data_IF_710413743693
#
_entry.id   IF_710413743693
#
_cell.length_a   1.000
_cell.length_b   1.000
_cell.length_c   1.000
_cell.angle_alpha   90.00
_cell.angle_beta   90.00
_cell.angle_gamma   90.00
#
_symmetry.space_group_name_H-M   'P 1'
#
loop_
_entity.id
_entity.type
_entity.pdbx_description
1 polymer ?
#
# COMPACT_ATOMS: atom_id res chain seq x y z
N UNK A 1 9.14 10.30 -8.76
CA UNK A 1 9.90 10.26 -7.68
C UNK A 1 8.53 10.27 -6.67
N UNK A 2 8.24 8.50 -6.10
CA UNK A 2 7.66 8.34 -5.43
C UNK A 2 7.98 7.17 -4.66
N UNK A 3 8.81 6.22 -5.54
CA UNK A 3 10.02 5.42 -4.74
C UNK A 3 10.67 5.69 -3.37
N UNK A 4 11.57 6.76 -3.69
CA UNK A 4 12.71 7.69 -3.58
C UNK A 4 12.00 8.13 -1.92
N UNK A 5 10.42 8.93 -2.41
CA UNK A 5 10.08 9.11 -1.13
C UNK A 5 9.68 8.09 -0.24
N UNK A 6 9.12 7.21 0.02
CA UNK A 6 8.60 6.05 0.15
C UNK A 6 9.81 5.51 1.24
N UNK A 7 10.83 4.89 0.69
CA UNK A 7 12.18 4.84 1.25
C UNK A 7 12.86 5.41 2.11
N UNK A 8 12.29 7.10 2.57
CA UNK A 8 12.18 7.35 3.80
C UNK A 8 11.27 7.65 4.61
N UNK A 9 10.00 7.09 4.13
CA UNK A 9 9.02 7.64 4.90
C UNK A 9 8.56 5.96 5.97
N UNK A 10 9.15 4.98 5.65
CA UNK A 10 8.72 3.56 6.35
C UNK A 10 9.57 3.53 7.73
N UNK A 11 10.30 4.57 7.91
CA UNK A 11 10.59 4.79 9.37
C UNK A 11 9.71 5.86 10.53
N UNK A 12 8.68 6.29 9.49
CA UNK A 12 7.57 6.98 10.40
C UNK A 12 6.52 6.56 10.06
N UNK A 13 5.72 5.48 11.23
CA UNK A 13 4.10 4.70 11.14
C UNK A 13 3.45 5.72 10.89
N UNK A 14 3.48 6.96 10.98
CA UNK A 14 2.34 7.66 10.58
C UNK A 14 2.06 7.93 9.49
N UNK A 15 3.17 7.68 8.62
CA UNK A 15 2.46 7.99 6.98
C UNK A 15 2.37 6.58 6.34
N UNK A 16 1.01 6.28 5.54
CA UNK A 16 0.17 4.95 5.54
C UNK A 16 1.21 4.91 4.11
N UNK A 17 2.52 4.23 4.45
CA UNK A 17 3.20 3.85 3.26
C UNK A 17 2.90 2.17 3.05
N UNK A 18 2.28 1.90 3.39
CA UNK A 18 1.67 0.27 3.11
C UNK A 18 0.67 -0.15 1.90
N UNK A 19 -0.39 1.72 2.07
CA UNK A 19 -1.14 1.79 0.92
C UNK A 19 -0.81 2.09 -0.31
N UNK A 20 0.51 2.47 -0.53
CA UNK A 20 1.28 2.55 -1.84
C UNK A 20 1.48 1.13 -2.35
N UNK A 21 1.19 0.78 -3.37
CA UNK A 21 1.41 -0.83 -4.18
C UNK A 21 2.06 -0.02 -5.86
N UNK A 22 2.33 -0.66 -6.31
CA UNK A 22 2.97 -0.57 -8.23
C UNK A 22 0.95 -0.93 -8.74
N UNK A 23 0.98 -0.06 -10.12
CA UNK A 23 0.03 0.05 -11.03
C UNK A 23 -0.60 -1.47 -11.20
N UNK A 24 -0.37 -2.48 -10.71
CA UNK A 24 -1.18 -3.95 -10.94
C UNK A 24 -1.64 -4.27 -9.61
N UNK A 25 -1.71 -3.50 -8.25
CA UNK A 25 -1.74 -3.68 -6.85
C UNK A 25 -0.85 -4.63 -6.48
N UNK A 26 0.26 -5.16 -7.25
CA UNK A 26 1.43 -5.53 -6.05
C UNK A 26 2.27 -4.60 -4.82
N UNK A 27 2.30 -5.71 -3.86
CA UNK A 27 2.71 -5.19 -2.93
C UNK A 27 4.31 -5.33 -3.23
N UNK A 28 4.95 -4.42 -3.95
CA UNK A 28 6.63 -4.16 -4.09
C UNK A 28 7.28 -3.58 -2.98
N UNK A 29 6.37 -2.70 -2.29
CA UNK A 29 6.90 -2.04 -1.06
C UNK A 29 7.35 -2.76 0.07
N UNK A 30 7.01 -4.00 0.36
CA UNK A 30 6.94 -4.82 1.11
C UNK A 30 8.55 -5.12 2.07
N UNK A 31 9.34 -5.02 0.95
CA UNK A 31 11.22 -5.13 1.69
C UNK A 31 11.12 -3.90 2.18
N UNK A 32 10.80 -2.90 2.46
CA UNK A 32 11.08 -1.36 2.90
C UNK A 32 10.09 -1.60 4.25
N UNK A 33 9.63 -2.44 5.06
CA UNK A 33 9.11 -2.60 6.23
C UNK A 33 9.75 -3.44 7.11
N UNK A 34 9.78 -3.51 8.27
CA UNK A 34 10.41 -4.34 9.26
C UNK A 34 10.33 -5.52 8.98
N UNK A 35 9.75 -5.87 8.41
CA UNK A 35 9.38 -7.70 8.18
C UNK A 35 8.57 -7.78 6.88
N UNK A 36 8.87 -8.54 5.92
CA UNK A 36 8.34 -9.22 4.83
C UNK A 36 6.65 -9.31 4.44
N UNK A 37 6.14 -9.64 6.04
CA UNK A 37 4.78 -9.44 5.87
C UNK A 37 4.31 -8.58 6.69
N UNK A 38 4.79 -7.44 6.94
CA UNK A 38 3.77 -5.99 7.93
C UNK A 38 3.37 -5.48 6.65
N UNK A 39 3.61 -4.97 5.25
CA UNK A 39 2.72 -4.45 4.02
C UNK A 39 1.31 -5.39 4.12
N UNK A 40 1.46 -6.92 4.00
CA UNK A 40 0.36 -7.49 4.26
C UNK A 40 -0.82 -7.75 5.11
N UNK A 41 -0.18 -7.45 7.04
CA UNK A 41 -1.03 -7.21 7.75
C UNK A 41 -1.69 -6.23 7.85
N UNK A 42 -1.31 -5.06 7.66
CA UNK A 42 -1.35 -3.63 7.64
C UNK A 42 -2.54 -3.27 6.73
N UNK A 43 -2.37 -4.18 5.74
CA UNK A 43 -3.58 -3.94 4.31
C UNK A 43 -4.84 -4.78 5.15
N UNK A 44 -4.50 -6.21 5.11
CA UNK A 44 -5.73 -7.15 5.87
C UNK A 44 -6.20 -5.88 6.88
N UNK A 45 -5.41 -5.73 7.92
CA UNK A 45 -5.90 -5.34 9.64
C UNK A 45 -6.93 -3.63 8.70
N UNK A 46 -7.17 -3.32 7.67
CA UNK A 46 -8.22 -2.15 7.23
C UNK A 46 -9.28 -2.89 5.95
N UNK A 47 -9.06 -4.33 6.29
CA UNK A 47 -9.96 -5.09 5.09
C UNK A 47 -9.79 -5.40 3.92
N UNK A 48 -8.77 -5.07 3.68
CA UNK A 48 -8.00 -5.30 2.32
C UNK A 48 -7.49 -6.83 2.43
N UNK A 49 -8.23 -7.40 0.97
CA UNK A 49 -7.93 -9.05 1.24
C UNK A 49 -6.74 -9.05 -0.60
N UNK A 50 -5.90 -9.57 0.34
CA UNK A 50 -4.54 -10.19 -0.46
C UNK A 50 -4.67 -11.48 -0.68
N UNK A 51 -4.09 -11.54 -2.00
CA UNK A 51 -3.30 -13.13 -2.51
C UNK A 51 -1.80 -13.23 -3.28
N UNK A 52 -1.42 -13.91 -3.05
CA UNK A 52 0.18 -13.87 -3.61
C UNK A 52 0.76 -12.93 -3.98
N UNK A 53 0.89 -11.41 -2.58
CA UNK A 53 1.71 -10.42 -2.62
C UNK A 53 1.07 -9.58 -3.50
N UNK A 54 -0.98 -9.96 -4.01
CA UNK A 54 -1.54 -8.74 -4.72
C UNK A 54 -2.68 -8.83 -4.02
N UNK A 55 -3.39 -7.11 -3.92
CA UNK A 55 -4.68 -6.78 -3.73
C UNK A 55 -6.21 -7.54 -4.60
N UNK A 56 -6.82 -8.08 -3.67
CA UNK A 56 -7.81 -9.10 -5.06
C UNK A 56 -8.81 -7.90 -4.85
N UNK A 57 -9.39 -7.76 -6.33
CA UNK A 57 -10.45 -6.37 -6.81
C UNK A 57 -9.56 -5.12 -6.30
N UNK A 58 -8.37 -5.17 -6.77
CA UNK A 58 -7.55 -3.35 -6.59
C UNK A 58 -8.54 -2.25 -7.05
N UNK A 59 -9.34 -2.80 -8.37
CA UNK A 59 -10.35 -1.34 -8.68
C UNK A 59 -10.82 -0.84 -7.57
N UNK A 60 -11.61 -2.03 -6.47
CA UNK A 60 -12.48 -1.78 -5.65
C UNK A 60 -11.46 -0.50 -4.92
N UNK A 61 -10.61 -0.55 -4.14
CA UNK A 61 -9.87 0.23 -3.31
C UNK A 61 -8.84 1.20 -4.18
N UNK A 62 -8.87 1.42 -5.31
CA UNK A 62 -7.91 2.18 -5.94
C UNK A 62 -8.40 3.68 -5.38
N UNK A 63 -7.30 4.46 -4.79
CA UNK A 63 -8.07 6.01 -4.86
C UNK A 63 -7.81 6.67 -5.56
N UNK A 64 -9.02 7.66 -6.55
CA UNK A 64 -8.60 8.31 -7.68
C UNK A 64 -8.85 9.49 -6.98
N UNK A 65 -7.84 10.56 -7.34
CA UNK A 65 -7.96 11.93 -6.85
C UNK A 65 -9.37 12.76 -7.48
N UNK A 66 -9.57 12.45 -9.24
CA UNK A 66 -10.53 13.32 -9.07
C UNK A 66 -11.87 13.00 -8.61
N UNK A 67 -12.09 11.74 -7.97
CA UNK A 67 -13.53 11.07 -7.73
C UNK A 67 -13.45 11.34 -6.28
N UNK A 68 -12.63 11.27 -5.63
CA UNK A 68 -11.99 10.84 -4.00
C UNK A 68 -11.44 11.66 -3.20
N UNK A 69 -11.04 13.36 -3.49
CA UNK A 69 -10.53 14.24 -2.95
C UNK A 69 -11.37 15.42 -2.21
N UNK A 70 -12.92 15.59 -2.83
CA UNK A 70 -13.56 16.61 -2.28
C UNK A 70 -14.75 15.22 -1.04
N UNK A 71 -13.72 13.92 -0.85
CA UNK A 71 -14.70 13.00 0.08
C UNK A 71 -14.38 13.22 1.65
#
# INVERSE_FOLDING_TARGET
MVGYAMNASHLDESIPAHRVVNRNGVLTGKHHFEHPNKMEELLTEEGIRIKGDRIVDFPSVFWDPEKNLYL
#
